data_IF_533375647545
#
_entry.id   IF_533375647545
#
_cell.length_a   1.000
_cell.length_b   1.000
_cell.length_c   1.000
_cell.angle_alpha   90.00
_cell.angle_beta   90.00
_cell.angle_gamma   90.00
#
_symmetry.space_group_name_H-M   'P 1'
#
loop_
_entity.id
_entity.type
_entity.pdbx_description
1 polymer ?
#
# COMPACT_ATOMS: atom_id res chain seq x y z
N UNK A 1 4.20 -2.26 10.07
CA UNK A 1 3.59 -0.90 9.83
C UNK A 1 2.14 -1.74 9.01
N UNK A 2 0.94 -0.86 9.26
CA UNK A 2 0.08 -0.67 8.22
C UNK A 2 -0.31 0.45 7.63
N UNK A 3 -0.54 0.12 6.44
CA UNK A 3 -0.60 1.72 5.86
C UNK A 3 -2.19 1.54 5.24
N UNK A 4 -3.06 2.47 5.55
CA UNK A 4 -4.53 2.63 4.45
C UNK A 4 -3.96 3.19 3.38
N UNK A 5 -4.78 2.81 2.19
CA UNK A 5 -3.78 3.55 0.71
C UNK A 5 -5.46 4.34 0.80
N UNK A 6 -5.16 5.73 0.86
CA UNK A 6 -6.44 7.05 0.36
C UNK A 6 -7.15 7.29 -1.01
N UNK A 7 -8.54 7.38 -1.48
CA UNK A 7 -8.91 7.90 -2.19
C UNK A 7 -9.29 8.99 -1.80
N UNK A 8 -9.12 9.85 -2.39
CA UNK A 8 -9.61 11.42 -2.52
C UNK A 8 -11.11 11.77 -1.94
N UNK A 9 -11.58 11.21 -2.73
CA UNK A 9 -13.06 11.10 -2.87
C UNK A 9 -13.82 9.96 -2.58
N UNK A 10 -15.16 9.57 -2.20
CA UNK A 10 -16.12 8.50 -2.60
C UNK A 10 -17.09 9.02 -3.01
N UNK A 11 -18.30 8.48 -3.10
CA UNK A 11 -19.81 9.38 -3.75
C UNK A 11 -19.93 9.90 -2.78
N UNK A 12 -19.71 10.15 -1.34
CA UNK A 12 -20.49 10.61 -0.37
C UNK A 12 -19.63 11.68 0.64
N UNK A 13 -18.35 11.18 0.39
CA UNK A 13 -17.65 12.24 1.38
C UNK A 13 -16.29 12.50 0.53
N UNK A 14 -15.18 13.16 0.86
CA UNK A 14 -13.83 13.67 0.38
C UNK A 14 -12.99 13.50 1.85
N UNK A 15 -11.71 13.33 1.74
CA UNK A 15 -10.78 13.44 2.36
C UNK A 15 -10.93 14.77 3.40
N UNK A 16 -11.37 15.94 3.01
CA UNK A 16 -11.44 17.68 3.51
C UNK A 16 -12.36 17.40 4.41
N UNK A 17 -13.45 16.43 4.36
CA UNK A 17 -14.72 15.99 5.36
C UNK A 17 -13.79 15.70 6.60
N UNK A 18 -12.72 14.83 6.74
CA UNK A 18 -12.09 13.87 8.05
C UNK A 18 -11.86 15.39 9.29
N UNK A 19 -12.31 15.29 10.00
CA UNK A 19 -12.29 15.78 11.48
C UNK A 19 -10.76 16.04 11.65
N UNK A 20 -10.27 17.21 12.32
CA UNK A 20 -8.50 17.04 12.76
C UNK A 20 -8.67 16.47 14.33
N UNK A 21 -9.92 16.15 14.37
CA UNK A 21 -10.02 16.13 16.13
C UNK A 21 -9.48 14.73 16.76
N UNK A 22 -8.70 13.57 15.66
CA UNK A 22 -7.91 12.36 16.29
C UNK A 22 -6.48 12.68 15.26
N UNK A 23 -5.93 14.01 15.51
CA UNK A 23 -4.65 14.68 14.87
C UNK A 23 -3.41 13.43 15.80
N UNK A 24 -3.88 13.89 16.96
CA UNK A 24 -3.23 13.26 18.09
C UNK A 24 -3.06 12.34 18.64
N UNK A 25 -4.07 11.48 17.99
CA UNK A 25 -4.28 9.85 17.85
C UNK A 25 -3.24 9.34 16.87
N UNK A 26 -3.42 10.09 15.84
CA UNK A 26 -3.06 9.28 14.34
C UNK A 26 -1.36 9.71 14.47
N UNK A 27 -0.86 10.65 15.49
CA UNK A 27 0.53 11.25 15.51
C UNK A 27 1.36 10.27 16.23
N UNK A 28 0.17 9.79 17.62
CA UNK A 28 0.88 9.15 18.43
C UNK A 28 1.44 7.69 18.18
N UNK A 29 0.20 6.96 16.98
CA UNK A 29 0.37 6.01 16.29
C UNK A 29 1.16 5.61 15.19
N UNK A 30 1.83 6.72 14.36
CA UNK A 30 2.52 7.37 13.63
C UNK A 30 4.17 6.53 12.87
N UNK A 31 4.12 5.12 14.03
CA UNK A 31 5.41 4.70 14.38
C UNK A 31 4.43 2.90 13.01
N UNK A 32 3.41 2.23 13.13
CA UNK A 32 2.53 1.30 12.95
C UNK A 32 1.30 1.61 12.24
N UNK A 33 0.93 2.91 11.93
CA UNK A 33 -0.28 3.48 11.17
C UNK A 33 0.17 4.34 10.15
N UNK A 34 -0.01 4.15 8.53
CA UNK A 34 0.27 4.93 7.60
C UNK A 34 -0.85 5.24 6.75
N UNK A 35 -1.09 6.33 6.40
CA UNK A 35 -1.84 6.70 5.15
C UNK A 35 -0.69 7.23 3.71
N UNK A 36 -1.32 6.34 2.48
CA UNK A 36 -0.57 6.40 1.02
C UNK A 36 -1.64 6.83 0.39
N UNK A 37 -0.96 6.48 -0.84
CA UNK A 37 -1.87 7.26 -2.11
C UNK A 37 -2.67 6.15 -2.76
N UNK A 38 -3.93 5.85 -2.77
CA UNK A 38 -4.58 5.34 -3.73
C UNK A 38 -4.81 5.47 -5.65
N UNK A 39 -5.86 6.96 -5.02
CA UNK A 39 -6.60 7.25 -6.33
C UNK A 39 -7.27 8.28 -5.71
N UNK A 40 -7.44 9.29 -6.51
CA UNK A 40 -8.65 10.10 -6.49
C UNK A 40 -9.67 9.80 -6.36
N UNK A 41 -10.26 8.13 -6.82
CA UNK A 41 -11.58 7.91 -6.63
C UNK A 41 -11.57 6.54 -7.22
N UNK A 42 -12.44 5.50 -7.06
CA UNK A 42 -12.45 4.35 -7.87
C UNK A 42 -13.17 4.31 -9.29
N UNK A 43 -13.69 5.67 -10.13
CA UNK A 43 -13.11 5.40 -11.42
C UNK A 43 -12.63 6.16 -11.87
N UNK A 44 -10.94 6.46 -11.41
CA UNK A 44 -9.81 7.06 -12.26
C UNK A 44 -9.00 5.82 -12.56
N UNK A 45 -8.95 5.80 -13.84
CA UNK A 45 -7.71 5.45 -14.17
C UNK A 45 -6.54 5.60 -14.20
N UNK A 46 -5.47 5.42 -13.72
CA UNK A 46 -4.03 5.71 -13.87
C UNK A 46 -3.44 5.46 -15.12
N UNK A 47 -3.78 4.55 -15.95
CA UNK A 47 -3.06 3.85 -17.00
C UNK A 47 -3.81 5.37 -18.21
N UNK A 48 -4.73 5.77 -17.93
CA UNK A 48 -5.54 6.91 -18.88
C UNK A 48 -4.90 8.47 -18.92
N UNK A 49 -4.74 8.33 -17.49
CA UNK A 49 -4.47 9.79 -16.78
C UNK A 49 -2.93 10.52 -16.72
N UNK A 50 -3.01 11.78 -17.02
CA UNK A 50 -2.05 12.01 -17.52
C UNK A 50 -0.96 12.56 -16.33
N UNK A 51 0.41 12.45 -16.95
CA UNK A 51 1.15 13.00 -15.77
C UNK A 51 0.69 13.92 -14.85
N UNK A 52 0.64 15.29 -15.22
CA UNK A 52 0.12 16.81 -14.51
C UNK A 52 -1.03 16.57 -12.83
N UNK A 53 -2.17 15.74 -13.87
CA UNK A 53 -3.05 15.13 -12.92
C UNK A 53 -3.16 14.31 -12.03
N UNK A 54 -1.94 13.11 -12.31
CA UNK A 54 -1.55 12.22 -11.23
C UNK A 54 -0.43 12.95 -10.36
N UNK A 55 0.25 13.53 -10.43
CA UNK A 55 0.73 14.66 -9.71
C UNK A 55 -0.17 15.16 -8.95
N UNK A 56 -0.84 16.17 -8.99
CA UNK A 56 -1.77 16.84 -8.47
C UNK A 56 -2.50 15.69 -7.43
N UNK A 57 -2.94 14.51 -7.95
CA UNK A 57 -3.98 13.82 -7.14
C UNK A 57 -3.30 13.59 -5.66
N UNK A 58 -2.18 12.80 -6.37
CA UNK A 58 -1.09 12.35 -5.13
C UNK A 58 -0.84 13.68 -4.15
N UNK A 59 -0.41 14.77 -4.40
CA UNK A 59 -0.28 16.16 -3.76
C UNK A 59 -1.74 16.40 -2.76
N UNK A 60 -2.39 16.44 -3.66
CA UNK A 60 -3.71 16.61 -2.72
C UNK A 60 -4.40 15.76 -1.90
N UNK A 61 -4.03 14.48 -2.17
CA UNK A 61 -4.39 13.24 -0.94
C UNK A 61 -3.12 13.47 0.23
N UNK A 62 -2.32 13.61 -0.22
CA UNK A 62 -0.81 14.21 1.02
C UNK A 62 -1.08 15.45 1.59
N UNK A 63 -1.25 16.14 1.12
CA UNK A 63 -2.04 17.32 1.99
C UNK A 63 -3.31 17.34 2.97
N UNK A 64 -3.96 16.21 2.29
CA UNK A 64 -5.06 16.25 3.11
C UNK A 64 -4.82 15.14 4.42
N UNK A 65 -3.75 13.86 4.34
CA UNK A 65 -3.22 13.28 5.32
C UNK A 65 -2.96 13.76 5.95
N UNK A 66 -2.02 14.62 5.72
CA UNK A 66 -0.88 15.48 6.88
C UNK A 66 -1.58 16.10 7.60
N UNK A 67 -3.07 16.53 6.85
CA UNK A 67 -4.04 17.81 7.89
C UNK A 67 -4.20 16.84 8.80
N UNK A 68 -5.25 16.38 8.35
CA UNK A 68 -6.23 15.26 9.65
C UNK A 68 -5.16 14.74 10.66
N UNK A 69 -4.03 13.97 10.19
CA UNK A 69 -3.17 13.17 10.81
C UNK A 69 -1.87 13.50 11.38
N UNK A 70 -0.73 13.23 10.57
CA UNK A 70 0.48 14.40 10.73
C UNK A 70 1.30 14.01 9.28
N UNK A 71 2.28 14.43 9.20
CA UNK A 71 3.64 14.01 8.00
C UNK A 71 4.18 12.84 8.60
N UNK A 72 4.19 12.03 9.97
CA UNK A 72 4.92 11.04 10.07
C UNK A 72 4.02 9.82 10.24
N UNK A 73 2.49 9.88 9.35
CA UNK A 73 2.03 8.83 9.29
C UNK A 73 1.70 8.93 7.77
N UNK A 74 2.64 9.61 6.30
CA UNK A 74 2.57 10.01 5.40
C UNK A 74 3.52 8.76 4.82
N UNK A 75 2.91 7.64 4.24
CA UNK A 75 4.07 6.34 3.63
C UNK A 75 4.74 7.05 2.14
N UNK A 76 5.73 6.81 2.13
CA UNK A 76 5.90 7.11 0.81
C UNK A 76 5.95 5.73 -0.18
N UNK A 77 5.47 4.35 0.32
CA UNK A 77 5.04 3.55 -0.48
C UNK A 77 4.02 3.61 -0.47
N UNK A 78 3.31 3.26 -1.80
CA UNK A 78 1.63 3.50 -2.21
C UNK A 78 1.39 2.59 -3.46
N UNK A 79 -0.31 2.19 -3.66
CA UNK A 79 -0.71 1.09 -4.03
C UNK A 79 -1.85 1.86 -4.64
N UNK A 80 -1.51 2.10 -6.00
CA UNK A 80 -2.21 2.88 -7.40
C UNK A 80 -3.45 1.55 -7.44
N UNK A 81 -4.44 2.21 -7.20
CA UNK A 81 -5.76 1.39 -7.67
C UNK A 81 -5.78 0.90 -8.77
N UNK A 82 -6.11 -0.26 -8.48
CA UNK A 82 -5.72 -1.35 -9.99
C UNK A 82 -4.76 -2.09 -9.87
N UNK A 83 -3.72 -1.74 -9.75
CA UNK A 83 -2.29 -1.29 -10.26
C UNK A 83 -1.73 -0.88 -11.08
N UNK A 84 -2.84 -0.20 -11.58
CA UNK A 84 -2.84 0.67 -12.96
C UNK A 84 -1.96 1.85 -12.74
N UNK A 85 -1.23 1.79 -13.71
CA UNK A 85 -0.20 3.12 -14.06
C UNK A 85 0.70 2.87 -15.45
N UNK A 86 1.05 3.57 -16.35
CA UNK A 86 2.11 3.59 -17.28
C UNK A 86 3.54 4.39 -16.27
N UNK A 87 4.46 4.84 -17.39
CA UNK A 87 5.38 5.15 -17.16
C UNK A 87 5.61 6.85 -16.57
N UNK A 88 4.13 7.58 -17.27
CA UNK A 88 4.11 8.52 -17.25
C UNK A 88 3.59 8.81 -15.60
N UNK A 89 2.57 7.68 -15.10
CA UNK A 89 2.16 7.79 -13.76
C UNK A 89 3.40 7.61 -12.88
N UNK A 90 3.94 6.52 -13.07
CA UNK A 90 5.13 6.40 -12.34
C UNK A 90 5.96 7.45 -12.10
N UNK A 91 6.34 7.91 -12.64
CA UNK A 91 7.23 9.29 -13.42
C UNK A 91 6.58 10.82 -12.17
N UNK A 92 4.80 10.80 -12.13
CA UNK A 92 4.37 11.53 -11.49
C UNK A 92 4.37 10.95 -10.20
N UNK A 93 4.07 10.17 -9.77
CA UNK A 93 4.10 10.15 -8.15
C UNK A 93 5.61 9.92 -7.39
N UNK A 94 6.74 9.88 -8.19
CA UNK A 94 7.87 9.26 -8.02
C UNK A 94 8.07 11.42 -7.75
N UNK A 95 7.87 11.85 -8.42
CA UNK A 95 8.40 13.70 -8.63
C UNK A 95 7.16 14.07 -7.67
N UNK A 96 6.74 13.28 -7.10
CA UNK A 96 5.73 13.81 -6.17
C UNK A 96 6.08 13.31 -4.48
N UNK A 97 7.09 12.44 -4.67
CA UNK A 97 7.69 11.53 -3.26
C UNK A 97 7.75 10.59 -3.05
N UNK A 98 6.75 9.72 -4.05
CA UNK A 98 6.59 8.04 -3.22
C UNK A 98 7.78 7.90 -4.21
N UNK A 99 8.43 5.86 -3.34
CA UNK A 99 9.62 6.29 -3.75
C UNK A 99 9.31 4.60 -3.98
N UNK A 100 8.22 3.92 -3.24
CA UNK A 100 7.98 2.41 -3.86
C UNK A 100 6.40 2.51 -4.12
N UNK A 101 5.92 1.78 -5.49
CA UNK A 101 5.32 1.32 -5.95
C UNK A 101 4.77 0.15 -5.35
N UNK A 102 3.59 -0.71 -4.58
CA UNK A 102 3.76 -1.75 -4.25
C UNK A 102 2.50 -2.65 -5.93
N UNK A 103 3.05 -3.48 -6.32
CA UNK A 103 2.43 -4.41 -7.36
C UNK A 103 1.74 -5.89 -7.50
N UNK A 104 0.85 -6.25 -8.11
CA UNK A 104 0.07 -6.75 -8.13
C UNK A 104 0.59 -7.94 -7.22
N UNK A 105 -0.71 -9.40 -6.30
CA UNK A 105 -0.40 -9.76 -6.41
C UNK A 105 -0.90 -11.48 -6.99
N UNK A 106 -1.10 -10.71 -8.43
CA UNK A 106 -1.59 -11.86 -9.46
C UNK A 106 -0.38 -11.61 -10.72
N UNK A 107 -0.89 -12.42 -11.92
CA UNK A 107 -0.45 -11.98 -12.89
C UNK A 107 -0.86 -11.08 -13.92
N UNK A 108 -1.56 -9.95 -13.16
CA UNK A 108 -1.98 -8.82 -14.46
C UNK A 108 -0.21 -7.82 -13.83
N UNK A 109 -0.32 -7.22 -14.91
CA UNK A 109 0.74 -6.54 -15.62
C UNK A 109 0.67 -5.43 -14.89
N UNK A 110 1.43 -4.83 -13.97
CA UNK A 110 1.65 -3.47 -13.29
C UNK A 110 2.70 -1.97 -13.92
N UNK A 111 2.16 -1.08 -13.91
CA UNK A 111 2.79 0.30 -14.02
C UNK A 111 4.31 -0.07 -15.49
N UNK A 112 3.53 -0.73 -16.03
CA UNK A 112 4.13 -0.77 -17.58
C UNK A 112 6.05 -1.61 -17.29
N UNK A 113 5.65 -2.56 -16.06
CA UNK A 113 6.52 -3.44 -16.02
C UNK A 113 6.56 -4.17 -16.60
N UNK A 114 8.40 -4.92 -17.58
CA UNK A 114 8.78 -6.09 -18.37
C UNK A 114 8.18 -7.18 -16.79
N UNK A 115 7.95 -8.49 -17.63
CA UNK A 115 7.95 -9.92 -17.29
C UNK A 115 9.24 -9.87 -16.00
N UNK A 116 10.07 -9.49 -16.58
CA UNK A 116 11.69 -10.02 -15.49
C UNK A 116 11.24 -9.48 -14.65
N UNK A 117 11.03 -7.69 -14.48
CA UNK A 117 10.83 -6.89 -13.62
C UNK A 117 10.48 -6.96 -12.74
N UNK A 118 9.04 -7.57 -12.99
CA UNK A 118 8.11 -8.06 -12.10
C UNK A 118 8.13 -9.41 -11.51
N UNK A 119 9.06 -10.16 -11.98
CA UNK A 119 9.72 -11.49 -11.23
C UNK A 119 10.90 -11.05 -10.24
N UNK A 120 11.95 -9.56 -10.44
CA UNK A 120 12.38 -8.96 -9.51
C UNK A 120 11.50 -8.39 -8.50
N UNK A 121 10.56 -8.13 -8.65
CA UNK A 121 9.87 -7.14 -7.60
C UNK A 121 9.13 -8.10 -6.11
N UNK A 122 8.78 -9.45 -6.93
CA UNK A 122 8.56 -10.27 -6.12
C UNK A 122 9.52 -11.05 -5.16
N UNK A 123 10.55 -11.17 -5.77
CA UNK A 123 11.76 -11.91 -4.75
C UNK A 123 12.21 -10.45 -3.94
N UNK A 124 12.58 -9.36 -4.58
CA UNK A 124 12.94 -8.41 -3.73
C UNK A 124 12.47 -7.21 -3.89
N UNK A 125 12.45 -5.35 -3.35
CA UNK A 125 12.45 -4.79 -3.51
C UNK A 125 13.33 -4.50 -4.68
N UNK A 126 12.28 -4.35 -6.04
CA UNK A 126 13.38 -4.41 -7.39
C UNK A 126 13.37 -2.70 -7.74
N UNK A 127 14.36 -2.29 -7.82
CA UNK A 127 14.22 -0.72 -8.47
C UNK A 127 14.87 -0.47 -9.85
N UNK A 128 13.77 -0.51 -10.47
CA UNK A 128 13.94 0.09 -11.74
C UNK A 128 15.42 1.13 -12.29
N UNK A 129 16.09 0.83 -12.75
CA UNK A 129 17.42 1.58 -13.40
C UNK A 129 17.14 2.70 -14.04
N UNK A 130 15.86 2.77 -14.94
CA UNK A 130 15.43 3.66 -15.77
C UNK A 130 15.26 5.36 -14.92
N UNK A 131 14.43 5.01 -14.02
CA UNK A 131 13.99 6.05 -13.26
C UNK A 131 14.39 6.33 -11.70
N UNK A 132 14.84 4.85 -11.27
CA UNK A 132 15.07 5.03 -9.84
C UNK A 132 13.85 4.31 -8.77
N UNK A 133 12.60 4.29 -9.34
CA UNK A 133 11.26 4.01 -8.83
C UNK A 133 11.54 2.45 -8.49
N UNK A 134 11.30 2.45 -6.76
CA UNK A 134 10.95 0.70 -6.39
C UNK A 134 9.69 0.53 -6.48
N UNK A 135 9.56 -1.27 -6.96
CA UNK A 135 8.74 -1.83 -6.75
C UNK A 135 8.71 -3.27 -5.77
N UNK A 136 7.54 -3.36 -5.13
CA UNK A 136 7.78 -4.72 -4.29
C UNK A 136 6.22 -5.00 -4.94
N UNK A 137 6.39 -6.49 -4.75
CA UNK A 137 5.10 -7.23 -5.28
C UNK A 137 4.76 -7.71 -3.75
N UNK A 138 2.92 -7.67 -3.77
CA UNK A 138 2.07 -7.54 -2.94
C UNK A 138 2.14 -9.19 -2.59
N UNK A 139 2.11 -9.71 -1.50
CA UNK A 139 2.87 -11.42 -1.58
C UNK A 139 1.09 -12.17 -0.88
N UNK A 140 0.66 -11.49 -0.61
CA UNK A 140 -0.64 -12.09 -0.23
C UNK A 140 -1.93 -11.45 -0.10
N UNK A 141 -3.59 -11.72 -0.13
CA UNK A 141 -4.47 -11.52 0.19
C UNK A 141 -5.54 -11.86 1.08
N UNK A 142 -5.53 -11.42 2.23
CA UNK A 142 -5.97 -12.08 3.53
C UNK A 142 -7.70 -12.41 3.05
N UNK A 143 -8.15 -11.53 2.62
CA UNK A 143 -9.52 -12.66 2.00
C UNK A 143 -9.13 -13.83 1.35
N UNK A 144 -8.37 -14.29 0.76
CA UNK A 144 -8.18 -15.21 0.16
C UNK A 144 -7.19 -16.19 0.62
N UNK A 145 -6.60 -16.05 1.83
CA UNK A 145 -5.76 -16.99 2.30
C UNK A 145 -6.26 -17.34 3.62
N UNK A 146 -5.99 -18.95 3.95
CA UNK A 146 -6.07 -19.25 4.88
C UNK A 146 -5.18 -18.90 6.22
N UNK A 147 -5.41 -18.96 8.04
CA UNK A 147 -4.73 -18.54 8.45
C UNK A 147 -3.62 -19.34 8.64
N UNK A 148 -3.62 -21.06 8.53
CA UNK A 148 -2.48 -22.07 8.55
C UNK A 148 -1.88 -21.67 7.26
N UNK A 149 -2.10 -21.03 6.42
CA UNK A 149 -1.03 -20.53 5.10
C UNK A 149 -0.46 -19.42 5.21
N UNK A 150 -0.96 -18.35 6.12
CA UNK A 150 -0.40 -17.38 6.80
C UNK A 150 1.00 -18.02 7.45
N UNK A 151 0.71 -18.59 7.91
CA UNK A 151 1.75 -18.90 9.02
C UNK A 151 3.07 -20.21 8.51
N UNK A 152 2.61 -20.97 7.47
CA UNK A 152 3.39 -21.76 6.58
C UNK A 152 4.34 -20.69 5.84
N UNK A 153 3.46 -19.76 5.21
CA UNK A 153 4.46 -19.06 4.06
C UNK A 153 5.08 -18.10 5.28
N UNK A 154 5.09 -17.72 5.93
CA UNK A 154 5.72 -16.83 7.19
C UNK A 154 7.21 -17.77 7.79
N UNK A 155 6.97 -18.80 7.94
CA UNK A 155 7.82 -19.46 8.02
C UNK A 155 8.93 -20.45 7.16
N UNK A 156 8.53 -20.51 5.83
CA UNK A 156 9.03 -20.29 4.39
C UNK A 156 10.06 -19.20 4.42
N UNK A 157 9.28 -18.29 4.18
CA UNK A 157 9.61 -16.61 3.85
C UNK A 157 11.33 -16.58 4.21
N UNK A 158 12.03 -16.62 3.12
CA UNK A 158 13.34 -15.94 3.17
C UNK A 158 13.72 -14.53 2.53
N UNK A 159 12.73 -14.01 1.62
CA UNK A 159 12.78 -12.29 1.55
C UNK A 159 13.07 -11.31 2.39
N UNK A 160 13.00 -10.93 3.65
CA UNK A 160 12.90 -10.47 4.60
C UNK A 160 11.94 -9.34 5.04
N UNK A 161 10.87 -9.39 4.15
CA UNK A 161 9.69 -8.90 4.35
C UNK A 161 8.63 -9.64 3.96
N UNK A 162 7.21 -9.13 4.16
CA UNK A 162 6.03 -9.77 3.79
C UNK A 162 4.93 -8.30 3.53
N UNK A 163 4.90 -8.41 2.38
CA UNK A 163 3.33 -7.91 1.70
C UNK A 163 1.60 -8.07 1.90
N UNK A 164 1.22 -7.89 3.36
CA UNK A 164 -0.25 -8.71 2.67
C UNK A 164 -0.73 -7.20 2.82
N UNK A 165 -2.57 -7.76 1.97
CA UNK A 165 -3.04 -6.94 2.01
C UNK A 165 -4.61 -7.43 2.52
N UNK A 166 -5.42 -6.70 2.77
CA UNK A 166 -6.86 -6.45 2.71
C UNK A 166 -7.65 -5.43 2.01
N UNK A 167 -9.00 -5.77 1.75
CA UNK A 167 -9.97 -4.25 0.81
C UNK A 167 -11.05 -4.11 2.64
N UNK A 168 -11.02 -2.63 2.74
CA UNK A 168 -11.82 -2.36 3.71
C UNK A 168 -13.32 -2.73 3.94
N UNK A 169 -13.78 -3.36 3.26
CA UNK A 169 -14.95 -4.00 3.27
C UNK A 169 -15.07 -5.38 4.21
N UNK A 170 -13.49 -5.63 4.25
CA UNK A 170 -13.59 -6.92 4.51
C UNK A 170 -13.24 -6.90 6.61
N UNK A 171 -13.06 -5.65 6.71
CA UNK A 171 -12.65 -5.32 8.15
C UNK A 171 -13.29 -5.55 9.56
N UNK A 172 -14.89 -5.42 8.69
CA UNK A 172 -16.01 -5.87 9.64
C UNK A 172 -16.16 -7.34 9.96
N UNK A 173 -15.44 -8.29 8.91
CA UNK A 173 -15.61 -9.80 9.04
C UNK A 173 -14.96 -10.27 10.19
N UNK A 174 -16.03 -11.54 10.93
CA UNK A 174 -15.16 -11.88 11.83
C UNK A 174 -14.05 -12.95 11.40
N UNK A 175 -14.02 -13.32 10.46
CA UNK A 175 -12.72 -14.31 10.04
C UNK A 175 -11.77 -13.48 9.56
N UNK A 176 -11.92 -12.23 9.19
CA UNK A 176 -10.77 -11.39 8.90
C UNK A 176 -10.08 -11.36 10.34
N UNK A 177 -10.81 -10.65 11.23
CA UNK A 177 -10.93 -10.00 12.49
C UNK A 177 -10.14 -11.55 13.08
N UNK A 178 -10.36 -12.42 13.24
CA UNK A 178 -9.91 -13.58 13.49
C UNK A 178 -7.99 -14.05 13.14
N UNK A 179 -7.88 -13.69 11.44
CA UNK A 179 -6.55 -13.50 11.11
C UNK A 179 -5.63 -12.55 11.61
N UNK A 180 -6.58 -11.05 11.52
CA UNK A 180 -5.39 -10.40 12.36
C UNK A 180 -5.36 -10.53 14.30
N UNK A 181 -6.48 -11.00 14.62
CA UNK A 181 -6.15 -11.57 16.58
C UNK A 181 -5.31 -12.21 16.92
N UNK A 182 -4.90 -13.13 15.61
CA UNK A 182 -4.08 -14.40 16.72
C UNK A 182 -2.81 -13.68 16.55
N UNK A 183 -1.92 -13.87 17.60
CA UNK A 183 -0.38 -13.19 18.09
C UNK A 183 0.40 -14.56 16.96
N UNK A 184 -0.02 -15.45 16.34
CA UNK A 184 0.82 -16.48 15.52
C UNK A 184 0.63 -15.34 13.99
N UNK A 185 0.66 -13.95 13.80
CA UNK A 185 1.32 -13.29 12.82
C UNK A 185 2.44 -12.87 13.30
N UNK A 186 2.92 -12.63 14.69
CA UNK A 186 4.04 -12.07 15.11
C UNK A 186 4.93 -13.46 15.55
N UNK A 187 5.64 -13.84 14.40
CA UNK A 187 6.64 -14.28 13.83
C UNK A 187 7.73 -14.31 14.92
N UNK A 188 7.55 -15.04 15.98
CA UNK A 188 9.15 -14.74 16.61
C UNK A 188 9.60 -15.87 16.06
N UNK A 189 10.56 -15.41 14.94
CA UNK A 189 11.79 -15.80 14.64
C UNK A 189 12.94 -15.41 15.24
N UNK A 190 13.77 -16.21 16.04
CA UNK A 190 15.29 -15.75 16.18
C UNK A 190 16.31 -14.64 15.43
N UNK A 191 15.27 -14.37 14.08
CA UNK A 191 16.02 -13.47 13.11
C UNK A 191 14.88 -12.48 13.06
N UNK A 192 15.63 -11.38 13.40
CA UNK A 192 14.59 -9.58 13.16
C UNK A 192 13.95 -9.93 11.95
N UNK A 193 12.71 -10.49 12.02
CA UNK A 193 11.83 -10.16 10.32
C UNK A 193 10.97 -8.62 11.00
N UNK A 194 11.34 -7.93 10.44
CA UNK A 194 10.39 -6.40 10.37
C UNK A 194 9.04 -7.06 9.67
N UNK A 195 8.09 -7.32 10.22
CA UNK A 195 6.63 -7.29 9.56
C UNK A 195 6.18 -6.64 9.26
N UNK A 196 6.44 -5.62 8.07
CA UNK A 196 6.70 -4.47 7.90
C UNK A 196 5.10 -4.34 6.30
N UNK A 197 3.95 -4.05 7.05
CA UNK A 197 3.01 -3.92 6.20
C UNK A 197 1.60 -4.69 6.22
N UNK A 198 0.39 -4.34 7.21
CA UNK A 198 -0.30 -4.83 6.77
C UNK A 198 -1.45 -3.50 6.05
N UNK A 199 -1.82 -3.83 5.00
CA UNK A 199 -2.32 -2.21 4.52
C UNK A 199 -3.49 -3.12 4.11
N UNK A 200 -4.53 -2.03 4.46
CA UNK A 200 -5.53 -1.59 4.69
C UNK A 200 -6.42 -0.17 3.36
N UNK A 201 -6.65 -1.06 2.32
CA UNK A 201 -7.36 0.07 1.42
C UNK A 201 -8.73 -0.08 1.53
#
# INVERSE_FOLDING_TARGET
ATTCNLFYKNQKNSLEDISCKWKGEFKANSKWLKFAFHGYDKDTCYQEVGYDKTKRDYQMIRKEAVRFASIDNWSDISRIHYFAGNRNTVKAVKDAGCRILLTADDDRGSYDLTWNEEISARNKIYFRPTDTMGFLATDMRLENIEVYDIRKYAEEYTKGHIVIFTHEQYIGDEEIKIKFSKPSIIVHTNRHFDIKMIEIS
#
